data_IF_206740061647
#
_entry.id   IF_206740061647
#
_cell.length_a   1.000
_cell.length_b   1.000
_cell.length_c   1.000
_cell.angle_alpha   90.00
_cell.angle_beta   90.00
_cell.angle_gamma   90.00
#
_symmetry.space_group_name_H-M   'P 1'
#
loop_
_entity.id
_entity.type
_entity.pdbx_description
1 polymer ?
#
# COMPACT_ATOMS: atom_id res chain seq x y z
N UNK A 1 16.05 4.07 10.51
CA UNK A 1 15.87 2.54 10.27
C UNK A 1 16.44 2.63 8.82
N UNK A 2 15.45 3.02 7.75
CA UNK A 2 15.71 2.84 6.28
C UNK A 2 17.03 3.02 6.14
N UNK A 3 17.60 4.37 6.34
CA UNK A 3 19.03 4.69 6.38
C UNK A 3 20.59 3.88 6.83
N UNK A 4 20.13 3.38 7.68
CA UNK A 4 21.36 2.53 8.53
C UNK A 4 21.49 1.29 7.98
N UNK A 5 19.97 0.21 7.11
CA UNK A 5 20.33 -0.70 6.72
C UNK A 5 20.02 -0.47 4.78
N UNK A 6 20.66 0.60 4.44
CA UNK A 6 20.11 0.92 2.76
C UNK A 6 19.22 0.66 2.61
N UNK A 7 17.97 0.67 2.96
CA UNK A 7 16.74 -0.20 2.56
C UNK A 7 16.17 0.70 1.82
N UNK A 8 15.53 0.43 0.53
CA UNK A 8 13.88 1.42 -0.22
C UNK A 8 12.76 1.48 1.13
N UNK A 9 12.26 2.64 1.30
CA UNK A 9 11.45 2.84 2.14
C UNK A 9 10.06 3.36 1.21
N UNK A 10 8.90 2.87 1.07
CA UNK A 10 7.65 3.15 0.27
C UNK A 10 6.40 3.42 1.08
N UNK A 11 5.62 4.53 0.71
CA UNK A 11 4.69 4.52 1.78
C UNK A 11 3.57 4.60 0.71
N UNK A 12 2.35 3.60 1.19
CA UNK A 12 1.45 3.55 0.35
C UNK A 12 -0.11 4.55 0.83
N UNK A 13 -0.59 5.15 0.38
CA UNK A 13 -1.62 5.81 1.42
C UNK A 13 -2.89 4.86 0.86
N UNK A 14 -3.58 4.30 1.97
CA UNK A 14 -4.78 3.80 1.66
C UNK A 14 -6.25 4.15 0.60
N UNK A 15 -6.92 3.26 0.33
CA UNK A 15 -7.67 3.54 -0.35
C UNK A 15 -8.86 4.66 0.36
N UNK A 16 -9.62 5.30 -0.33
CA UNK A 16 -10.94 6.42 -0.02
C UNK A 16 -9.90 7.71 1.46
N UNK A 17 -8.40 7.91 1.27
CA UNK A 17 -8.08 8.88 2.33
C UNK A 17 -7.26 9.59 1.15
N UNK A 18 -7.34 10.68 1.60
CA UNK A 18 -5.54 11.72 0.84
C UNK A 18 -6.05 11.80 -0.63
N UNK A 19 -5.46 11.50 -1.27
CA UNK A 19 -5.58 11.49 -2.97
C UNK A 19 -5.55 10.31 -3.45
N UNK A 20 -5.62 9.16 -2.84
CA UNK A 20 -6.23 7.86 -2.93
C UNK A 20 -7.83 7.95 -2.98
N UNK A 21 -8.02 8.54 -3.65
CA UNK A 21 -10.13 8.94 -4.03
C UNK A 21 -10.48 8.60 -5.12
N UNK A 22 -10.82 7.83 -5.64
CA UNK A 22 -11.22 7.89 -6.99
C UNK A 22 -12.07 9.07 -6.97
N UNK A 23 -12.52 9.64 -8.39
CA UNK A 23 -13.72 10.81 -8.88
C UNK A 23 -15.47 10.65 -7.95
N UNK A 24 -15.53 9.37 -8.01
CA UNK A 24 -16.58 9.06 -7.21
C UNK A 24 -16.73 7.92 -6.03
N UNK A 25 -15.58 8.26 -5.46
CA UNK A 25 -15.17 7.07 -4.80
C UNK A 25 -16.06 7.51 -2.94
N UNK A 26 -16.32 9.12 -2.73
CA UNK A 26 -17.28 8.82 -1.71
C UNK A 26 -18.59 9.20 -1.74
N UNK A 27 -19.14 8.19 -2.81
CA UNK A 27 -20.50 8.20 -3.16
C UNK A 27 -20.93 7.12 -2.68
N UNK A 28 -22.12 6.38 -1.88
CA UNK A 28 -22.80 5.76 -1.03
C UNK A 28 -22.40 3.89 -1.34
N UNK A 29 -22.57 4.19 -2.94
CA UNK A 29 -22.75 2.99 -3.60
C UNK A 29 -20.99 2.54 -3.65
N UNK A 30 -20.17 3.48 -3.44
CA UNK A 30 -18.56 2.70 -3.60
C UNK A 30 -18.25 2.60 -2.64
N UNK A 31 -18.89 3.22 -1.00
CA UNK A 31 -18.30 2.95 0.26
C UNK A 31 -18.05 1.32 0.62
N UNK A 32 -19.11 0.57 -0.27
CA UNK A 32 -18.72 -0.70 -0.09
C UNK A 32 -17.01 -1.37 -0.27
N UNK A 33 -16.48 -0.74 -1.20
CA UNK A 33 -14.92 -1.09 -1.02
C UNK A 33 -13.71 -0.63 -0.14
N UNK A 34 -14.58 0.06 0.49
CA UNK A 34 -14.24 0.71 1.55
C UNK A 34 -13.63 -0.23 2.99
N UNK A 35 -13.25 -1.40 2.75
CA UNK A 35 -12.92 -2.67 3.53
C UNK A 35 -11.79 -2.95 3.49
N UNK A 36 -11.00 -3.23 4.80
CA UNK A 36 -9.54 -3.50 4.81
C UNK A 36 -9.36 -5.00 4.40
N UNK A 37 -10.10 -6.02 4.15
CA UNK A 37 -9.81 -6.51 3.16
C UNK A 37 -9.39 -6.28 1.42
N UNK A 38 -9.82 -5.44 0.94
CA UNK A 38 -9.54 -4.69 -0.05
C UNK A 38 -8.37 -3.60 -0.34
N UNK A 39 -7.89 -3.15 1.10
CA UNK A 39 -6.87 -2.35 0.81
C UNK A 39 -5.44 -3.21 1.43
N UNK A 40 -5.87 -4.52 1.80
CA UNK A 40 -4.92 -5.85 2.10
C UNK A 40 -4.62 -5.91 -0.14
N UNK A 41 -5.85 -6.00 -0.08
CA UNK A 41 -5.54 -6.71 -2.24
C UNK A 41 -5.03 -5.53 -2.87
N UNK A 42 -4.52 -4.22 -2.43
CA UNK A 42 -4.57 -3.53 -2.78
C UNK A 42 -2.48 -2.88 -2.13
N UNK A 43 -2.46 -3.45 -1.09
CA UNK A 43 -1.20 -3.92 -0.27
C UNK A 43 -0.10 -4.39 -1.21
N UNK A 44 -0.91 -5.76 -1.79
CA UNK A 44 -0.37 -7.09 -2.46
C UNK A 44 -0.04 -6.26 -3.34
N UNK A 45 -0.75 -5.67 -4.65
CA UNK A 45 -0.65 -5.61 -5.77
C UNK A 45 0.58 -4.26 -6.27
N UNK A 46 0.35 -3.42 -4.97
CA UNK A 46 1.56 -2.58 -4.81
C UNK A 46 3.03 -3.33 -4.11
N UNK A 47 2.79 -4.34 -3.76
CA UNK A 47 4.18 -5.29 -3.62
C UNK A 47 4.80 -5.62 -4.69
N UNK A 48 4.14 -5.90 -5.70
CA UNK A 48 4.08 -6.57 -6.98
C UNK A 48 4.46 -6.17 -8.04
N UNK A 49 4.01 -4.22 -8.27
CA UNK A 49 4.30 -3.37 -9.08
C UNK A 49 5.48 -2.85 -8.30
N UNK A 50 5.58 -2.42 -6.97
CA UNK A 50 7.05 -2.28 -6.87
C UNK A 50 8.27 -2.84 -6.34
N UNK A 51 7.68 -4.19 -6.49
CA UNK A 51 9.57 -5.39 -6.68
C UNK A 51 9.41 -5.66 -8.43
N UNK A 52 8.90 -5.24 -9.14
CA UNK A 52 8.97 -5.61 -10.47
C UNK A 52 9.80 -4.01 -11.12
N UNK A 53 8.94 -2.75 -10.53
CA UNK A 53 9.48 -1.80 -10.91
C UNK A 53 11.16 -1.32 -9.94
N UNK A 54 11.60 -1.62 -9.10
CA UNK A 54 13.30 -2.45 -9.00
C UNK A 54 13.63 -2.99 -9.00
N UNK A 55 12.89 -4.22 -9.48
CA UNK A 55 13.61 -5.71 -9.73
C UNK A 55 14.22 -5.88 -8.52
N UNK A 56 13.30 -6.42 -7.64
CA UNK A 56 13.85 -6.85 -6.17
C UNK A 56 13.32 -8.18 -6.26
N UNK A 57 13.97 -9.13 -5.83
CA UNK A 57 13.67 -10.67 -5.65
C UNK A 57 13.77 -10.81 -4.40
N UNK A 58 12.99 -12.02 -4.36
CA UNK A 58 13.48 -12.98 -3.05
C UNK A 58 14.40 -12.69 -1.79
N UNK A 59 15.51 -12.39 -2.36
CA UNK A 59 16.96 -11.80 -1.15
C UNK A 59 16.15 -10.36 -0.69
N UNK A 60 15.42 -9.73 -1.55
CA UNK A 60 14.85 -8.30 -0.42
C UNK A 60 13.88 -8.51 0.33
N UNK A 61 14.63 -8.42 1.67
CA UNK A 61 13.10 -8.75 2.37
C UNK A 61 12.38 -7.56 2.67
N UNK A 62 10.86 -7.67 2.84
CA UNK A 62 9.78 -7.28 2.48
C UNK A 62 9.51 -6.90 4.36
N UNK A 63 9.76 -5.68 4.60
CA UNK A 63 9.05 -5.28 6.68
C UNK A 63 7.80 -4.26 6.31
N UNK A 64 6.98 -4.61 6.70
CA UNK A 64 5.63 -3.60 7.03
C UNK A 64 5.86 -3.16 7.96
N UNK A 65 5.53 -1.85 7.95
CA UNK A 65 5.21 -1.03 9.61
C UNK A 65 3.72 -0.17 9.20
N UNK A 66 3.27 -0.31 10.13
CA UNK A 66 1.51 -0.10 11.06
C UNK A 66 1.79 0.54 12.00
N UNK A 67 0.85 1.50 12.24
CA UNK A 67 0.77 1.83 13.70
C UNK A 67 -1.32 2.28 13.64
N UNK A 68 -1.88 2.15 14.60
CA UNK A 68 -3.05 1.93 14.71
C UNK A 68 -3.74 0.93 13.92
N UNK A 69 -4.90 1.51 13.10
CA UNK A 69 -5.53 0.94 12.29
C UNK A 69 -5.10 0.25 10.69
N UNK A 70 -3.82 0.60 10.96
CA UNK A 70 -3.17 0.64 9.77
C UNK A 70 -2.83 -1.19 9.40
#
# INVERSE_FOLDING_TARGET
MAERHGALLVALEHRFYGKSINPDGLETENLRDLSSQQALADLAAFHHYISQRFSLSYKNTWISFGGSYA
#
